data_IF_887220720532
#
_entry.id   IF_887220720532
#
_cell.length_a   1.000
_cell.length_b   1.000
_cell.length_c   1.000
_cell.angle_alpha   90.00
_cell.angle_beta   90.00
_cell.angle_gamma   90.00
#
_symmetry.space_group_name_H-M   'P 1'
#
loop_
_entity.id
_entity.type
_entity.pdbx_description
1 polymer ?
#
# COMPACT_ATOMS: atom_id res chain seq x y z
N UNK A 1 8.43 21.51 11.86
CA UNK A 1 8.37 20.64 11.79
C UNK A 1 6.89 20.49 12.93
N UNK A 2 5.60 20.14 12.59
CA UNK A 2 4.63 20.17 13.65
C UNK A 2 4.54 18.62 14.93
N UNK A 3 5.43 18.96 15.74
CA UNK A 3 5.58 17.48 16.85
C UNK A 3 4.01 16.74 17.21
N UNK A 4 3.41 17.85 17.57
CA UNK A 4 1.90 17.20 17.75
C UNK A 4 1.50 16.34 17.20
N UNK A 5 1.38 16.80 15.28
CA UNK A 5 0.66 16.31 14.17
C UNK A 5 1.26 15.13 13.77
N UNK A 6 2.69 14.84 14.06
CA UNK A 6 3.25 13.71 13.90
C UNK A 6 2.66 12.59 14.90
N UNK A 7 2.46 12.93 16.49
CA UNK A 7 2.14 12.09 17.08
C UNK A 7 0.82 11.66 17.21
N UNK A 8 -0.57 12.64 16.87
CA UNK A 8 -1.78 11.90 16.30
C UNK A 8 -1.74 11.36 15.73
N UNK A 9 -1.12 11.08 14.08
CA UNK A 9 -0.84 10.31 13.11
C UNK A 9 -0.72 9.24 13.46
N UNK A 10 0.72 9.20 14.47
CA UNK A 10 1.34 7.86 14.74
C UNK A 10 0.18 6.80 15.62
N UNK A 11 -0.97 7.48 16.90
CA UNK A 11 -1.45 7.05 17.24
C UNK A 11 -2.47 6.36 16.62
N UNK A 12 -2.65 7.34 15.68
CA UNK A 12 -4.26 6.86 14.88
C UNK A 12 -3.44 5.93 14.05
N UNK A 13 -2.70 5.40 13.62
CA UNK A 13 -2.07 4.31 12.66
C UNK A 13 -2.01 3.10 12.96
N UNK A 14 -2.07 3.00 14.59
CA UNK A 14 -1.85 1.81 15.26
C UNK A 14 -2.96 1.68 16.64
N UNK A 15 -4.30 2.49 16.25
CA UNK A 15 -5.26 2.35 17.47
C UNK A 15 -5.87 0.83 17.48
N UNK A 16 -6.08 0.30 18.10
CA UNK A 16 -6.33 -0.72 18.63
C UNK A 16 -7.49 -1.36 17.37
N UNK A 17 -7.58 -2.52 16.75
CA UNK A 17 -8.20 -3.24 16.27
C UNK A 17 -8.14 -2.48 14.66
N UNK A 18 -6.99 -1.75 14.57
CA UNK A 18 -6.65 -1.38 13.12
C UNK A 18 -5.16 -1.81 12.77
N UNK A 19 -4.72 -1.71 11.73
CA UNK A 19 -3.37 -2.43 11.09
C UNK A 19 -3.15 -1.50 9.87
N UNK A 20 -2.21 -1.72 9.29
CA UNK A 20 -1.18 -1.16 8.20
C UNK A 20 -1.28 -1.94 7.11
N UNK A 21 -1.90 -1.60 5.88
CA UNK A 21 -1.86 -2.31 4.88
C UNK A 21 -0.67 -1.98 4.07
N UNK A 22 0.53 -2.35 3.35
CA UNK A 22 1.49 -2.31 2.60
C UNK A 22 1.19 -2.73 1.60
N UNK A 23 1.18 -1.95 0.45
CA UNK A 23 0.53 -2.05 -1.27
C UNK A 23 1.43 -1.45 -1.51
N UNK A 24 2.96 -0.50 -1.25
CA UNK A 24 3.63 -0.16 -2.13
C UNK A 24 4.84 -0.57 -2.66
N UNK A 25 4.39 -2.10 -3.35
CA UNK A 25 4.95 -2.84 -4.45
C UNK A 25 5.36 -2.08 -5.51
N UNK A 26 6.95 -2.14 -6.03
CA UNK A 26 7.24 -1.67 -6.82
C UNK A 26 6.69 -2.38 -8.11
N UNK A 27 7.38 -1.36 -9.44
CA UNK A 27 6.77 -2.46 -10.83
C UNK A 27 7.24 -3.58 -10.84
N UNK A 28 8.51 -4.18 -10.60
CA UNK A 28 8.91 -5.33 -10.64
C UNK A 28 8.34 -5.85 -9.40
N UNK A 29 7.91 -5.78 -8.33
CA UNK A 29 7.34 -6.56 -7.13
C UNK A 29 6.05 -6.88 -7.90
N UNK A 30 5.35 -5.88 -8.17
CA UNK A 30 4.10 -6.28 -8.91
C UNK A 30 3.68 -6.94 -10.01
N UNK A 31 4.82 -6.70 -10.83
CA UNK A 31 4.88 -7.97 -11.91
C UNK A 31 4.59 -9.54 -11.65
N UNK A 32 5.43 -9.66 -10.65
CA UNK A 32 5.70 -11.31 -9.98
C UNK A 32 3.88 -11.11 -9.44
N UNK A 33 3.51 -10.89 -8.78
CA UNK A 33 2.04 -10.62 -8.43
C UNK A 33 1.18 -11.17 -9.44
N UNK A 34 1.32 -10.07 -10.48
CA UNK A 34 -0.01 -10.14 -11.26
C UNK A 34 0.07 -11.32 -12.24
N UNK A 35 1.11 -11.62 -12.71
CA UNK A 35 1.38 -12.70 -13.57
C UNK A 35 0.98 -13.99 -12.57
N UNK A 36 1.76 -14.22 -11.54
CA UNK A 36 1.33 -15.40 -10.93
C UNK A 36 -0.28 -15.50 -10.51
N UNK A 37 -1.24 -14.70 -11.14
CA UNK A 37 -2.90 -14.26 -11.71
C UNK A 37 -3.04 -14.22 -13.08
N UNK A 38 -2.01 -14.30 -13.88
CA UNK A 38 -2.50 -14.63 -14.85
C UNK A 38 -3.04 -13.22 -16.06
N UNK A 39 -2.39 -11.93 -14.74
CA UNK A 39 -2.95 -10.04 -15.47
C UNK A 39 -1.70 -9.63 -15.95
N UNK A 40 -2.30 -8.93 -16.77
CA UNK A 40 -0.84 -8.10 -17.46
C UNK A 40 -0.45 -7.03 -16.74
N UNK A 41 0.90 -6.83 -16.10
CA UNK A 41 1.81 -5.76 -16.04
C UNK A 41 0.76 -4.13 -16.56
N UNK A 42 -0.04 -3.83 -16.41
CA UNK A 42 -0.31 -2.35 -16.84
C UNK A 42 -0.61 -1.89 -16.25
N UNK A 43 -0.58 -0.18 -16.79
CA UNK A 43 -0.89 0.98 -15.57
C UNK A 43 -2.12 0.72 -15.34
N UNK A 44 -3.07 0.39 -15.93
CA UNK A 44 -4.47 0.75 -15.66
C UNK A 44 -4.84 -0.66 -14.59
N UNK A 45 -3.87 -1.86 -14.77
CA UNK A 45 -4.19 -3.07 -14.12
C UNK A 45 -3.39 -2.88 -12.55
N UNK A 46 -2.25 -2.18 -12.70
CA UNK A 46 -1.89 -2.00 -11.13
C UNK A 46 -2.57 -0.63 -10.86
N UNK A 47 -3.14 0.53 -10.94
CA UNK A 47 -4.35 1.32 -10.64
C UNK A 47 -5.57 0.51 -9.87
N UNK A 48 -5.97 -0.35 -10.89
CA UNK A 48 -7.87 -1.25 -11.07
C UNK A 48 -7.32 -1.89 -9.53
N UNK A 49 -6.03 -2.44 -9.32
CA UNK A 49 -5.65 -3.41 -8.16
C UNK A 49 -5.36 -2.21 -6.75
N UNK A 50 -5.13 -0.88 -6.78
CA UNK A 50 -5.06 -0.62 -5.74
C UNK A 50 -6.30 0.66 -5.20
#
# INVERSE_FOLDING_TARGET
>A
MNVEKLLETAAAMVAPGKGILAIDESTGTIKKRLDSVNVENSETNRRDYR
#
